data_IF_357980811199
#
_entry.id   IF_357980811199
#
_cell.length_a   1.000
_cell.length_b   1.000
_cell.length_c   1.000
_cell.angle_alpha   90.00
_cell.angle_beta   90.00
_cell.angle_gamma   90.00
#
_symmetry.space_group_name_H-M   'P 1'
#
loop_
_entity.id
_entity.type
_entity.pdbx_description
1 polymer ?
#
# COMPACT_ATOMS: atom_id res chain seq x y z
N UNK A 1 -2.77 -14.44 1.28
CA UNK A 1 -3.12 -15.11 -0.38
C UNK A 1 -1.96 -15.17 -1.49
N UNK A 2 -1.02 -13.92 -1.44
CA UNK A 2 -0.33 -13.81 -2.22
C UNK A 2 1.11 -14.40 -1.80
N UNK A 3 2.24 -14.53 -2.71
CA UNK A 3 3.46 -14.28 -1.71
C UNK A 3 4.15 -13.46 -2.70
N UNK A 4 4.32 -12.11 -2.07
CA UNK A 4 4.70 -11.02 -2.83
C UNK A 4 4.04 -10.85 -4.14
N UNK A 5 5.36 -10.26 -4.68
CA UNK A 5 5.03 -10.27 -6.18
C UNK A 5 4.95 -11.04 -7.03
N UNK A 6 5.56 -12.32 -6.26
CA UNK A 6 5.74 -13.17 -7.68
C UNK A 6 4.27 -14.12 -7.71
N UNK A 7 3.11 -14.35 -6.71
CA UNK A 7 1.78 -14.84 -7.30
C UNK A 7 1.04 -14.07 -7.55
N UNK A 8 0.66 -12.63 -7.52
CA UNK A 8 -0.12 -11.38 -8.16
C UNK A 8 -0.68 -11.44 -9.53
N UNK A 9 0.39 -12.38 -9.91
CA UNK A 9 -0.16 -12.70 -11.78
C UNK A 9 -0.43 -13.75 -12.17
N UNK A 10 -0.95 -14.74 -10.72
CA UNK A 10 -1.36 -16.42 -10.80
C UNK A 10 -3.05 -15.91 -10.84
N UNK A 11 -3.57 -16.26 -12.02
CA UNK A 11 -5.25 -16.32 -12.43
C UNK A 11 -6.25 -16.45 -11.04
N UNK A 12 -6.01 -17.54 -10.64
CA UNK A 12 -6.62 -18.27 -9.47
C UNK A 12 -6.77 -17.45 -8.06
N UNK A 13 -5.13 -17.02 -8.00
CA UNK A 13 -4.91 -16.12 -6.75
C UNK A 13 -5.47 -14.73 -7.00
N UNK A 14 -5.98 -14.37 -8.07
CA UNK A 14 -6.02 -12.92 -8.16
C UNK A 14 -7.36 -12.79 -8.78
N UNK A 15 -8.64 -13.67 -8.87
CA UNK A 15 -9.93 -14.11 -8.22
C UNK A 15 -10.32 -13.81 -7.24
N UNK A 16 -9.45 -13.93 -6.09
CA UNK A 16 -9.38 -14.23 -4.69
C UNK A 16 -9.37 -13.02 -3.92
N UNK A 17 -7.90 -12.26 -4.37
CA UNK A 17 -7.53 -10.71 -4.27
C UNK A 17 -6.69 -10.26 -5.20
N UNK A 18 -7.47 -9.57 -5.84
CA UNK A 18 -6.89 -8.97 -6.76
C UNK A 18 -6.18 -7.42 -6.90
N UNK A 19 -6.07 -6.67 -5.84
CA UNK A 19 -5.64 -5.55 -5.37
C UNK A 19 -5.22 -5.31 -3.76
N UNK A 20 -3.89 -4.56 -3.49
CA UNK A 20 -3.99 -4.50 -1.86
C UNK A 20 -4.63 -3.19 -1.84
N UNK A 21 -5.41 -3.01 0.05
CA UNK A 21 -5.94 -1.90 0.24
C UNK A 21 -5.12 -0.99 1.32
N UNK A 22 -5.46 -0.32 1.36
CA UNK A 22 -4.78 0.73 2.41
C UNK A 22 -5.38 0.41 3.72
N UNK A 23 -4.52 0.11 4.77
CA UNK A 23 -5.57 -0.26 5.86
C UNK A 23 -5.37 0.98 7.13
N UNK A 24 -6.65 1.63 7.25
CA UNK A 24 -6.30 2.52 8.29
C UNK A 24 -7.28 2.37 9.73
N UNK A 25 -6.59 2.83 10.27
CA UNK A 25 -7.48 2.73 11.75
C UNK A 25 -8.75 3.47 11.76
N UNK A 26 -10.01 2.84 11.77
CA UNK A 26 -10.79 3.23 12.02
C UNK A 26 -11.73 4.75 12.43
N UNK A 27 -11.43 5.14 13.76
CA UNK A 27 -11.28 6.16 14.23
C UNK A 27 -10.67 6.69 13.58
N UNK A 28 -9.26 7.29 13.27
CA UNK A 28 -8.52 7.97 11.74
C UNK A 28 -9.01 7.86 10.84
N UNK A 29 -9.72 7.10 10.44
CA UNK A 29 -10.18 7.15 8.88
C UNK A 29 -11.78 8.49 9.00
N UNK A 30 -12.60 8.05 9.99
CA UNK A 30 -13.01 8.97 10.40
C UNK A 30 -12.95 10.48 11.00
N UNK A 31 -12.21 10.79 11.49
CA UNK A 31 -11.61 12.03 11.71
C UNK A 31 -11.07 12.64 10.80
N UNK A 32 -10.52 11.62 9.38
CA UNK A 32 -10.41 12.64 8.30
C UNK A 32 -11.65 12.64 7.26
N UNK A 33 -12.57 11.97 7.61
CA UNK A 33 -14.07 12.08 7.01
C UNK A 33 -13.87 10.92 5.88
N UNK A 34 -13.37 9.83 6.12
CA UNK A 34 -13.04 8.87 5.16
C UNK A 34 -13.97 7.59 5.47
N UNK A 35 -14.77 7.16 4.95
CA UNK A 35 -15.22 5.83 4.63
C UNK A 35 -14.78 4.57 4.58
N UNK A 36 -14.80 3.29 5.06
CA UNK A 36 -14.65 2.04 4.55
C UNK A 36 -14.85 2.16 2.88
N UNK A 37 -14.16 1.28 2.22
CA UNK A 37 -14.24 1.31 0.73
C UNK A 37 -14.11 2.66 -0.29
N UNK A 38 -13.27 3.76 0.25
CA UNK A 38 -13.23 4.98 0.10
C UNK A 38 -11.88 5.08 -1.54
N UNK A 39 -11.76 5.23 -2.13
CA UNK A 39 -10.44 5.30 -2.92
C UNK A 39 -10.00 6.17 -2.28
N UNK A 40 -8.40 6.08 -2.40
CA UNK A 40 -7.25 7.21 -1.49
C UNK A 40 -5.86 6.99 -2.60
N UNK A 41 -5.49 7.87 -1.92
CA UNK A 41 -3.94 8.42 -2.83
C UNK A 41 -3.15 8.02 -1.67
N UNK A 42 -2.19 7.51 -1.25
CA UNK A 42 -0.75 7.96 -0.36
C UNK A 42 -0.08 8.96 -0.86
N UNK A 43 0.60 9.64 -0.13
CA UNK A 43 1.49 10.51 -0.70
C UNK A 43 2.37 10.60 0.35
N UNK A 44 3.94 10.54 0.12
CA UNK A 44 4.81 10.23 0.97
C UNK A 44 5.40 11.62 1.20
N UNK A 45 6.94 12.08 2.38
CA UNK A 45 6.92 13.13 2.43
C UNK A 45 8.01 13.80 1.61
N UNK A 46 8.07 13.22 0.05
CA UNK A 46 8.72 14.04 -0.70
C UNK A 46 8.17 13.38 -1.99
N UNK A 47 6.51 13.84 -1.17
CA UNK A 47 5.32 14.27 -2.61
C UNK A 47 5.33 12.91 -3.71
N UNK A 48 6.20 11.75 -3.63
CA UNK A 48 5.60 11.25 -4.13
C UNK A 48 3.70 10.48 -4.32
N UNK A 49 3.05 10.40 -5.39
CA UNK A 49 2.06 9.61 -5.20
C UNK A 49 1.88 8.30 -5.27
N UNK A 50 1.27 7.58 -4.42
CA UNK A 50 0.85 6.06 -5.42
C UNK A 50 -0.28 6.13 -6.33
N UNK A 51 -0.80 4.91 -6.62
CA UNK A 51 -2.05 5.06 -7.64
C UNK A 51 -3.08 4.82 -6.66
N UNK A 52 -4.35 4.98 -7.00
CA UNK A 52 -5.17 4.88 -5.83
C UNK A 52 -5.88 3.40 -5.55
N UNK A 53 -6.54 3.24 -4.04
CA UNK A 53 -6.78 2.18 -4.04
C UNK A 53 -7.52 2.42 -2.90
N UNK A 54 -8.30 1.29 -2.58
CA UNK A 54 -9.46 1.25 -1.68
C UNK A 54 -9.46 1.04 -0.15
N UNK A 55 -9.70 1.99 0.65
CA UNK A 55 -9.61 1.74 1.94
C UNK A 55 -9.83 1.15 2.72
N UNK A 56 -9.72 0.67 3.68
CA UNK A 56 -10.00 -0.30 4.78
C UNK A 56 -9.82 0.28 6.01
N UNK A 57 -10.90 0.73 6.53
CA UNK A 57 -11.00 1.09 7.89
C UNK A 57 -11.46 0.02 8.79
N UNK A 58 -10.58 -0.08 9.79
CA UNK A 58 -10.13 -1.22 10.58
C UNK A 58 -9.90 -0.60 12.12
N UNK A 59 -10.02 -1.42 13.40
CA UNK A 59 -9.30 -1.26 14.64
C UNK A 59 -8.49 -2.17 15.22
N UNK A 60 -8.32 -3.03 13.36
CA UNK A 60 -6.84 -4.05 13.60
C UNK A 60 -5.17 -3.32 13.56
N UNK A 61 -5.40 -2.29 13.46
CA UNK A 61 -4.15 -1.07 13.60
C UNK A 61 -4.04 0.17 14.04
N UNK A 62 -2.60 0.89 14.80
CA UNK A 62 -2.64 2.15 15.04
C UNK A 62 -3.52 3.14 14.52
N UNK A 63 -3.65 4.06 15.40
CA UNK A 63 -4.48 5.44 14.41
C UNK A 63 -3.25 6.05 13.89
N UNK A 64 -1.80 6.04 14.32
CA UNK A 64 -0.74 6.68 13.49
C UNK A 64 0.08 6.03 12.25
N UNK A 65 -0.70 4.64 12.26
CA UNK A 65 -0.30 3.90 11.57
C UNK A 65 -1.09 3.24 9.68
N UNK A 66 -0.56 3.45 8.77
CA UNK A 66 -0.86 2.95 7.81
C UNK A 66 -0.19 1.38 7.69
N UNK A 67 -1.06 0.85 6.92
CA UNK A 67 -0.44 -0.61 6.60
C UNK A 67 -0.73 -1.15 4.89
N UNK A 68 -0.25 -1.07 4.30
CA UNK A 68 -0.08 -2.04 2.86
C UNK A 68 0.51 -3.46 2.32
N UNK A 69 -0.32 -3.96 1.74
CA UNK A 69 0.27 -5.09 1.37
C UNK A 69 1.26 -5.30 0.40
N UNK A 70 2.05 -5.36 0.36
CA UNK A 70 3.51 -5.15 -0.36
C UNK A 70 3.56 -6.04 -1.38
N UNK A 71 4.21 -5.55 -2.61
CA UNK A 71 3.94 -6.71 -4.12
C UNK A 71 3.05 -6.35 -5.04
N UNK A 72 2.33 -4.72 -5.14
CA UNK A 72 1.33 -4.61 -6.09
C UNK A 72 1.92 -3.86 -6.87
N UNK A 73 0.65 -2.97 -7.74
CA UNK A 73 1.22 -1.60 -8.32
C UNK A 73 2.51 -2.11 -9.56
N UNK A 74 2.07 -3.39 -10.27
CA UNK A 74 2.70 -3.63 -11.54
C UNK A 74 2.16 -3.34 -12.45
N UNK A 75 3.35 -2.66 -13.46
CA UNK A 75 3.28 -2.16 -15.19
C UNK A 75 3.93 -2.93 -15.97
N UNK A 76 4.57 -3.99 -15.81
CA UNK A 76 5.06 -4.21 -17.13
C UNK A 76 3.84 -5.24 -17.80
N UNK A 77 4.31 -4.75 -19.36
CA UNK A 77 3.05 -5.42 -20.31
C UNK A 77 2.76 -6.98 -20.08
N UNK A 78 3.80 -7.80 -19.71
CA UNK A 78 3.65 -9.39 -19.65
C UNK A 78 2.58 -9.66 -18.55
N UNK A 79 2.42 -8.90 -17.56
CA UNK A 79 1.41 -9.40 -16.20
C UNK A 79 -0.23 -9.20 -16.75
N UNK A 80 -0.33 -9.92 -16.81
CA UNK A 80 -2.17 -10.67 -17.60
C UNK A 80 -2.90 -9.64 -16.45
N UNK A 81 -2.71 -10.58 -15.22
CA UNK A 81 -3.62 -10.10 -13.96
C UNK A 81 -3.16 -9.38 -12.82
N UNK A 82 -1.69 -9.02 -12.86
CA UNK A 82 -1.35 -8.28 -12.24
C UNK A 82 -1.30 -6.65 -12.41
N UNK A 83 -1.04 -6.66 -13.83
CA UNK A 83 -1.08 -5.69 -14.30
C UNK A 83 -1.81 -4.28 -13.55
N UNK A 84 -1.65 -2.92 -13.23
CA UNK A 84 -2.69 -2.04 -13.01
C UNK A 84 -3.54 -2.50 -11.88
N UNK A 85 -3.21 -3.18 -10.91
CA UNK A 85 -3.79 -3.73 -9.67
C UNK A 85 -3.77 -3.50 -8.54
N UNK A 86 -4.11 -2.51 -7.89
CA UNK A 86 -3.54 -2.58 -6.49
C UNK A 86 -2.35 -0.85 -6.86
N UNK A 87 -1.66 -0.66 -5.63
CA UNK A 87 -0.59 0.65 -5.50
C UNK A 87 0.84 -0.30 -5.24
N UNK A 88 1.92 0.42 -5.81
CA UNK A 88 3.10 -0.04 -5.08
C UNK A 88 3.26 0.94 -4.43
N UNK A 89 3.62 0.25 -2.75
CA UNK A 89 4.02 0.95 -1.82
C UNK A 89 5.87 0.76 -2.18
N UNK A 90 6.32 -0.19 -2.78
CA UNK A 90 7.97 0.49 -3.03
C UNK A 90 8.19 2.14 -3.61
N UNK A 91 7.06 2.95 -4.67
CA UNK A 91 7.14 3.77 -4.96
C UNK A 91 7.18 4.97 -3.93
N UNK A 92 6.81 4.26 -2.80
CA UNK A 92 7.13 5.46 -1.95
C UNK A 92 7.83 5.63 -0.67
N UNK A 93 8.54 4.25 -0.47
CA UNK A 93 9.90 4.51 0.12
C UNK A 93 11.19 4.97 -0.85
N UNK A 94 10.71 6.51 -0.31
CA UNK A 94 12.33 7.33 -1.30
C UNK A 94 13.31 7.85 -0.03
N UNK A 95 13.09 7.24 1.18
CA UNK A 95 14.02 7.31 2.01
C UNK A 95 14.37 6.14 2.70
N UNK A 96 15.43 5.70 2.75
CA UNK A 96 15.84 4.19 3.39
C UNK A 96 17.26 4.55 3.96
N UNK A 97 16.59 4.48 5.81
CA UNK A 97 17.52 4.11 6.63
C UNK A 97 18.42 2.97 6.76
N UNK A 98 19.67 2.90 6.71
CA UNK A 98 20.39 2.08 6.94
C UNK A 98 21.13 1.75 8.28
N UNK A 99 21.15 0.93 8.92
CA UNK A 99 21.54 0.58 9.98
C UNK A 99 23.21 0.68 10.10
N UNK A 100 23.77 1.11 10.81
CA UNK A 100 24.99 1.50 10.38
C UNK A 100 25.79 -0.08 10.92
N UNK A 101 25.66 -0.47 11.62
CA UNK A 101 25.92 -1.86 11.79
C UNK A 101 25.64 -2.93 11.45
N UNK A 102 24.67 -3.19 11.39
CA UNK A 102 24.04 -4.55 10.31
C UNK A 102 23.98 -4.20 9.30
N UNK A 103 24.03 -3.02 8.64
CA UNK A 103 23.22 -2.90 7.32
C UNK A 103 21.57 -3.09 6.49
N UNK A 104 21.18 -3.05 8.00
CA UNK A 104 19.09 -3.30 7.89
C UNK A 104 18.32 -2.54 6.95
N UNK A 105 18.04 -2.53 6.29
CA UNK A 105 17.07 -1.34 5.65
C UNK A 105 15.96 -1.20 6.29
N UNK A 106 16.00 -0.03 6.70
CA UNK A 106 14.50 0.51 7.48
C UNK A 106 13.41 0.50 6.65
N UNK A 107 12.49 -0.27 5.94
CA UNK A 107 10.87 0.26 4.84
C UNK A 107 10.25 0.28 5.66
N UNK A 108 10.41 0.46 6.52
CA UNK A 108 8.84 0.87 7.53
C UNK A 108 9.02 2.16 8.01
N UNK A 109 9.99 3.03 8.15
CA UNK A 109 10.19 4.15 8.68
C UNK A 109 9.85 5.28 7.54
N UNK A 110 9.19 5.50 6.84
CA UNK A 110 8.48 6.57 5.75
C UNK A 110 7.49 6.97 6.15
N UNK A 111 7.06 8.26 5.96
CA UNK A 111 5.96 8.75 6.72
C UNK A 111 4.52 8.80 5.44
N UNK A 112 3.34 9.04 5.72
CA UNK A 112 2.26 9.23 4.01
C UNK A 112 1.39 10.18 4.92
N UNK A 113 0.92 10.79 4.03
CA UNK A 113 -0.74 11.18 4.12
C UNK A 113 -1.48 10.49 3.48
N UNK A 114 -2.43 10.48 3.50
CA UNK A 114 -4.00 10.35 2.86
C UNK A 114 -4.53 11.18 2.04
N UNK A 115 -4.95 11.48 1.07
CA UNK A 115 -5.94 12.30 0.23
C UNK A 115 -6.89 11.25 -0.72
N UNK A 116 -8.28 11.75 -0.43
CA UNK A 116 -9.29 11.15 -1.17
C UNK A 116 -8.78 11.27 -2.63
N UNK A 117 -8.92 10.01 -3.63
CA UNK A 117 -8.58 10.31 -4.90
C UNK A 117 -9.30 10.50 -5.69
#
# INVERSE_FOLDING_TARGET
VHTFGRTTNNRFLSEVYSENEVWLNATAAAALGLEDGTRVVLVNQDEVRSEPARLKATQRIRPDCVYVVHGYGHDAPGLTFARGRGLSDSRLITRVRIDPLMGGTGMNVNFVRIERA
#
